data_IF_206681405737
#
_entry.id   IF_206681405737
#
_cell.length_a   1.000
_cell.length_b   1.000
_cell.length_c   1.000
_cell.angle_alpha   90.00
_cell.angle_beta   90.00
_cell.angle_gamma   90.00
#
_symmetry.space_group_name_H-M   'P 1'
#
loop_
_entity.id
_entity.type
_entity.pdbx_description
1 polymer ?
#
# COMPACT_ATOMS: atom_id res chain seq x y z
N UNK A 1 5.02 29.61 24.59
CA UNK A 1 5.41 28.33 23.66
C UNK A 1 4.21 27.37 24.18
N UNK A 2 3.52 27.41 23.40
CA UNK A 2 2.24 25.92 23.10
C UNK A 2 2.12 25.19 22.99
N UNK A 3 3.09 24.46 23.37
CA UNK A 3 3.44 22.78 22.48
C UNK A 3 2.31 22.35 21.85
N UNK A 4 1.83 22.11 20.34
CA UNK A 4 1.05 21.72 20.23
C UNK A 4 1.06 20.13 19.52
N UNK A 5 1.93 19.23 20.07
CA UNK A 5 2.04 18.10 19.86
C UNK A 5 0.50 17.57 20.59
N UNK A 6 -0.07 16.80 20.17
CA UNK A 6 -0.99 15.60 21.00
C UNK A 6 -0.39 14.99 22.14
N UNK A 7 -1.03 15.13 23.28
CA UNK A 7 -0.16 15.26 24.51
C UNK A 7 0.77 13.88 24.76
N UNK A 8 1.37 14.14 25.01
CA UNK A 8 2.91 13.18 25.38
C UNK A 8 3.57 12.36 24.00
N UNK A 9 3.49 12.21 22.97
CA UNK A 9 4.32 11.80 22.23
C UNK A 9 5.78 12.70 21.56
N UNK A 10 7.00 12.19 21.57
CA UNK A 10 8.24 13.19 21.48
C UNK A 10 8.45 13.20 19.66
N UNK A 11 8.46 13.78 19.02
CA UNK A 11 8.95 13.71 17.63
C UNK A 11 9.51 12.59 16.80
N UNK A 12 10.70 12.23 17.77
CA UNK A 12 11.12 11.02 17.95
C UNK A 12 10.14 9.79 17.57
N UNK A 13 9.15 10.04 18.39
CA UNK A 13 8.25 8.73 18.40
C UNK A 13 6.96 9.03 17.23
N UNK A 14 6.37 9.88 16.85
CA UNK A 14 6.02 10.31 15.59
C UNK A 14 7.31 9.82 14.14
N UNK A 15 8.01 10.23 14.01
CA UNK A 15 9.23 9.57 13.05
C UNK A 15 9.07 8.07 13.24
N UNK A 16 9.45 7.60 14.14
CA UNK A 16 9.22 5.89 14.60
C UNK A 16 8.00 5.13 13.97
N UNK A 17 6.90 5.99 14.64
CA UNK A 17 5.59 5.37 14.15
C UNK A 17 5.32 5.84 12.54
N UNK A 18 6.09 6.80 12.03
CA UNK A 18 5.77 6.75 10.45
C UNK A 18 6.75 5.95 9.66
N UNK A 19 7.61 5.66 9.99
CA UNK A 19 8.82 4.65 9.83
C UNK A 19 8.06 3.28 9.64
N UNK A 20 7.44 2.81 10.57
CA UNK A 20 6.96 1.77 10.69
C UNK A 20 5.77 1.24 10.03
N UNK A 21 5.24 2.30 9.61
CA UNK A 21 3.92 1.97 9.64
C UNK A 21 4.10 2.04 7.79
N UNK A 22 4.83 3.45 7.27
CA UNK A 22 5.13 3.45 5.56
C UNK A 22 6.27 1.65 5.73
N UNK A 23 7.01 1.60 6.01
CA UNK A 23 7.51 0.29 6.02
C UNK A 23 6.61 -1.48 5.55
N UNK A 24 5.73 -1.06 6.57
CA UNK A 24 4.42 -2.15 6.66
C UNK A 24 3.75 -2.13 5.50
N UNK A 25 3.27 -1.12 5.03
CA UNK A 25 2.75 -0.65 3.68
C UNK A 25 3.35 -0.87 2.52
N UNK A 26 4.47 -0.44 2.44
CA UNK A 26 5.75 -1.20 1.67
C UNK A 26 5.52 -3.08 1.52
N UNK A 27 5.98 -2.89 2.02
CA UNK A 27 6.01 -4.63 2.20
C UNK A 27 4.60 -5.49 2.24
N UNK A 28 3.16 -4.57 2.09
CA UNK A 28 2.32 -5.15 1.49
C UNK A 28 2.03 -4.69 -0.10
N UNK A 29 2.25 -3.58 -0.09
CA UNK A 29 2.14 -3.77 -1.48
C UNK A 29 2.82 -4.51 -2.44
N UNK A 30 4.43 -4.49 -1.98
CA UNK A 30 5.18 -5.40 -2.77
C UNK A 30 4.60 -7.33 -2.98
N UNK A 31 4.01 -7.55 -1.87
CA UNK A 31 3.47 -8.62 -1.40
C UNK A 31 2.17 -8.85 -2.56
N UNK A 32 1.45 -7.70 -3.02
CA UNK A 32 0.13 -7.73 -3.63
C UNK A 32 0.32 -7.64 -5.02
N UNK A 33 1.79 -6.70 -5.43
CA UNK A 33 1.91 -6.89 -6.51
C UNK A 33 2.52 -8.10 -7.03
N UNK A 34 3.68 -9.16 -6.29
CA UNK A 34 3.77 -10.43 -6.38
C UNK A 34 2.67 -10.95 -6.90
N UNK A 35 1.55 -11.04 -6.03
CA UNK A 35 0.08 -12.15 -5.83
C UNK A 35 -0.60 -11.76 -7.40
N UNK A 36 -0.81 -10.29 -7.81
CA UNK A 36 -1.08 -9.70 -9.01
C UNK A 36 -0.44 -10.91 -10.05
N UNK A 37 0.85 -10.62 -10.17
CA UNK A 37 1.77 -11.56 -11.24
C UNK A 37 1.34 -12.67 -10.92
N UNK A 38 1.18 -13.40 -10.12
CA UNK A 38 1.02 -14.63 -9.98
C UNK A 38 -0.19 -15.65 -10.34
N UNK A 39 -1.24 -14.52 -10.15
CA UNK A 39 -2.78 -14.67 -10.64
C UNK A 39 -2.47 -14.56 -12.38
N UNK A 40 -2.18 -13.89 -12.50
CA UNK A 40 -1.72 -13.49 -14.21
C UNK A 40 -1.30 -14.47 -14.96
N UNK A 41 -0.25 -14.64 -14.42
CA UNK A 41 0.25 -16.30 -14.96
C UNK A 41 -0.62 -17.01 -14.85
N UNK A 42 -1.38 -17.48 -13.89
CA UNK A 42 -2.14 -18.54 -13.23
C UNK A 42 -3.11 -18.60 -14.58
N UNK A 43 -4.07 -17.24 -14.60
CA UNK A 43 -4.76 -16.84 -15.47
C UNK A 43 -4.23 -17.32 -17.29
N UNK A 44 -2.78 -17.30 -17.44
CA UNK A 44 -2.38 -17.00 -19.30
C UNK A 44 -1.59 -18.35 -19.09
N UNK A 45 -1.81 -19.39 -17.72
CA UNK A 45 -1.48 -20.60 -18.43
C UNK A 45 -2.65 -21.34 -18.35
N UNK A 46 -3.55 -21.15 -17.70
CA UNK A 46 -5.28 -21.79 -17.71
C UNK A 46 -5.61 -21.72 -18.97
N UNK A 47 -5.76 -20.67 -19.66
CA UNK A 47 -5.97 -19.97 -20.98
C UNK A 47 -5.39 -21.09 -22.26
N UNK A 48 -3.75 -21.24 -21.59
CA UNK A 48 -3.06 -22.25 -22.85
C UNK A 48 -3.64 -23.70 -22.52
N UNK A 49 -3.90 -23.84 -21.62
CA UNK A 49 -4.21 -25.35 -21.17
C UNK A 49 -6.03 -25.53 -22.07
N UNK A 50 -6.82 -24.60 -21.96
CA UNK A 50 -7.69 -24.95 -22.29
C UNK A 50 -8.29 -24.41 -23.20
N UNK A 51 -7.43 -24.04 -24.55
CA UNK A 51 -7.11 -23.54 -25.74
C UNK A 51 -8.03 -22.39 -25.66
N UNK A 52 -8.07 -21.26 -24.70
CA UNK A 52 -8.50 -19.98 -24.25
C UNK A 52 -10.12 -20.00 -24.43
N UNK A 53 -10.44 -21.09 -23.81
CA UNK A 53 -12.20 -21.45 -23.06
C UNK A 53 -11.76 -21.26 -21.66
N UNK A 54 -12.18 -20.25 -20.83
CA UNK A 54 -11.84 -20.04 -19.77
C UNK A 54 -13.11 -20.53 -19.02
N UNK A 55 -12.71 -22.00 -18.56
CA UNK A 55 -13.74 -23.30 -18.07
C UNK A 55 -14.07 -22.55 -16.21
N UNK A 56 -15.20 -22.56 -16.20
CA UNK A 56 -15.70 -21.93 -15.00
C UNK A 56 -15.12 -22.46 -13.56
N UNK A 57 -14.14 -23.07 -13.86
CA UNK A 57 -13.10 -23.93 -12.63
C UNK A 57 -11.82 -22.03 -12.82
N UNK A 58 -11.52 -21.59 -13.90
CA UNK A 58 -10.78 -20.26 -13.82
C UNK A 58 -11.24 -18.88 -13.92
N UNK A 59 -12.75 -19.08 -14.35
CA UNK A 59 -13.21 -17.61 -14.60
C UNK A 59 -13.63 -16.85 -13.34
N UNK A 60 -13.04 -17.03 -12.19
CA UNK A 60 -12.87 -16.19 -10.85
C UNK A 60 -11.58 -15.23 -11.03
N UNK A 61 -10.60 -15.83 -11.58
CA UNK A 61 -8.98 -15.44 -12.09
C UNK A 61 -9.01 -14.01 -12.05
N UNK A 62 -9.85 -13.33 -13.28
CA UNK A 62 -10.06 -12.32 -13.14
C UNK A 62 -10.80 -10.99 -12.00
N UNK A 63 -11.75 -11.69 -11.72
CA UNK A 63 -11.98 -10.69 -10.50
C UNK A 63 -11.14 -10.74 -9.11
N UNK A 64 -9.94 -11.68 -8.73
CA UNK A 64 -9.08 -12.23 -8.09
C UNK A 64 -7.99 -10.91 -8.80
N UNK A 65 -7.64 -10.87 -9.81
CA UNK A 65 -6.72 -9.72 -10.38
C UNK A 65 -7.41 -8.27 -10.06
N UNK A 66 -8.61 -7.94 -10.15
CA UNK A 66 -9.57 -6.90 -9.91
C UNK A 66 -9.39 -6.88 -8.47
N UNK A 67 -9.36 -7.40 -7.32
CA UNK A 67 -9.49 -7.16 -6.22
C UNK A 67 -7.94 -6.51 -5.84
N UNK A 68 -7.26 -7.29 -6.37
CA UNK A 68 -5.64 -7.29 -5.73
C UNK A 68 -5.31 -6.09 -6.24
N UNK A 69 -5.76 -5.43 -7.93
CA UNK A 69 -5.15 -4.34 -8.45
C UNK A 69 -6.05 -3.29 -7.34
N UNK A 70 -7.24 -3.41 -6.98
CA UNK A 70 -7.85 -2.57 -6.38
C UNK A 70 -7.02 -2.51 -5.13
N UNK A 71 -6.51 -3.04 -4.23
CA UNK A 71 -5.98 -3.14 -3.03
C UNK A 71 -4.43 -2.16 -3.06
N UNK A 72 -3.60 -2.72 -4.46
CA UNK A 72 -2.66 -1.87 -4.72
C UNK A 72 -2.68 -0.22 -4.52
N UNK A 73 -3.76 -0.21 -6.01
CA UNK A 73 -4.13 1.54 -5.09
C UNK A 73 -4.52 2.05 -4.01
N UNK A 74 -5.34 1.08 -3.25
CA UNK A 74 -5.58 1.78 -1.81
C UNK A 74 -4.19 1.83 -1.03
N UNK A 75 -3.65 0.86 -0.76
CA UNK A 75 -2.44 0.51 -0.37
C UNK A 75 -1.11 1.58 -0.48
N UNK A 76 -1.27 2.50 -1.93
CA UNK A 76 -0.21 3.59 -2.51
C UNK A 76 -1.62 5.11 -2.09
N UNK A 77 -2.59 4.94 -1.96
CA UNK A 77 -3.30 6.34 -1.18
C UNK A 77 -2.95 6.18 -0.06
N UNK A 78 -2.58 4.84 1.06
CA UNK A 78 -2.77 4.93 2.25
C UNK A 78 -1.02 5.15 2.37
N UNK A 79 -0.44 5.20 1.57
CA UNK A 79 1.30 5.56 1.67
C UNK A 79 1.11 7.43 1.35
N UNK A 80 0.55 7.81 0.47
CA UNK A 80 0.61 9.30 -0.08
C UNK A 80 0.25 10.13 1.71
N UNK A 81 -1.17 9.59 2.04
CA UNK A 81 -2.13 9.51 3.14
C UNK A 81 -1.34 10.17 4.52
N UNK A 82 -0.12 8.80 4.57
CA UNK A 82 0.88 8.65 5.99
C UNK A 82 1.95 9.71 5.69
N UNK A 83 2.06 9.69 4.22
CA UNK A 83 3.43 11.03 4.30
C UNK A 83 3.08 12.41 4.30
N UNK A 84 1.94 13.03 3.93
CA UNK A 84 0.97 13.82 4.39
C UNK A 84 0.92 14.20 5.70
N UNK A 85 0.22 13.35 6.55
CA UNK A 85 0.74 12.82 8.03
C UNK A 85 1.46 14.14 8.57
N UNK A 86 2.59 12.98 8.12
CA UNK A 86 3.98 12.80 8.76
C UNK A 86 5.08 14.57 8.56
N UNK A 87 4.15 14.97 7.25
CA UNK A 87 4.70 16.37 6.92
C UNK A 87 4.09 17.26 7.68
N UNK A 88 2.36 17.38 7.81
CA UNK A 88 1.68 18.11 8.28
C UNK A 88 2.52 18.35 9.82
N UNK A 89 2.59 16.78 10.67
CA UNK A 89 3.43 16.62 12.31
C UNK A 89 4.47 17.95 12.23
N UNK A 90 5.00 17.69 10.99
CA UNK A 90 6.68 18.07 10.97
C UNK A 90 6.83 20.06 10.45
N UNK A 91 5.60 20.18 10.42
CA UNK A 91 5.83 21.86 9.55
C UNK A 91 6.07 22.60 10.22
N UNK A 92 5.54 22.99 11.56
CA UNK A 92 6.44 23.54 12.47
C UNK A 92 7.93 23.59 13.03
N UNK A 93 8.75 22.63 12.30
CA UNK A 93 10.02 22.28 12.58
C UNK A 93 10.54 22.42 11.04
N UNK A 94 10.33 22.36 10.27
CA UNK A 94 10.32 22.43 8.35
C UNK A 94 10.73 24.04 8.63
N UNK A 95 9.51 24.41 8.71
CA UNK A 95 9.67 26.38 8.76
C UNK A 95 10.84 26.82 9.32
N UNK A 96 10.90 26.26 11.07
CA UNK A 96 11.99 27.17 11.96
C UNK A 96 13.07 26.51 11.55
N UNK A 97 13.40 25.52 10.17
CA UNK A 97 14.58 25.41 9.73
C UNK A 97 14.97 25.95 8.35
N UNK A 98 14.19 26.89 7.90
CA UNK A 98 14.39 27.75 6.99
C UNK A 98 14.49 28.91 7.26
#
# INVERSE_FOLDING_TARGET
MCSNLPDGCSMNDIDRRFQTQSIAIVRKAQRAEKLKKDLENCLHEAKQVFFGEVSDTVGFLPDCIEEVTAEIERLDKDQCDLEDEWRAANAPQLEAAE
#
